data_IF_828448567498
#
_entry.id   IF_828448567498
#
_cell.length_a   1.000
_cell.length_b   1.000
_cell.length_c   1.000
_cell.angle_alpha   90.00
_cell.angle_beta   90.00
_cell.angle_gamma   90.00
#
_symmetry.space_group_name_H-M   'P 1'
#
loop_
_entity.id
_entity.type
_entity.pdbx_description
1 polymer ?
#
# COMPACT_ATOMS: atom_id res chain seq x y z
N UNK A 1 -12.10 30.17 -12.15
CA UNK A 1 -11.52 29.33 -13.16
C UNK A 1 -10.67 28.41 -12.51
N UNK A 2 -10.60 27.53 -13.15
CA UNK A 2 -8.96 26.51 -12.81
C UNK A 2 -7.87 27.11 -12.94
N UNK A 3 -7.53 27.64 -13.86
CA UNK A 3 -6.46 28.70 -14.77
C UNK A 3 -6.29 29.87 -14.09
N UNK A 4 -7.05 30.47 -13.57
CA UNK A 4 -6.98 31.84 -13.06
C UNK A 4 -6.52 31.32 -11.54
N UNK A 5 -7.24 30.17 -10.35
CA UNK A 5 -6.38 29.38 -9.55
C UNK A 5 -5.23 28.75 -9.10
N UNK A 6 -4.74 28.30 -10.75
CA UNK A 6 -3.34 28.16 -10.97
C UNK A 6 -2.51 29.22 -11.21
N UNK A 7 -2.66 30.33 -11.69
CA UNK A 7 -1.83 31.83 -11.66
C UNK A 7 -1.84 32.42 -10.19
N UNK A 8 -3.01 32.46 -9.30
CA UNK A 8 -2.83 32.64 -7.71
C UNK A 8 -1.94 32.47 -7.05
N UNK A 9 -2.10 30.57 -6.92
CA UNK A 9 -1.32 29.86 -6.41
C UNK A 9 0.43 29.77 -6.76
N UNK A 10 0.45 30.10 -8.25
CA UNK A 10 1.78 30.25 -8.35
C UNK A 10 2.38 31.55 -8.10
N UNK A 11 1.65 32.68 -8.26
CA UNK A 11 1.97 34.13 -7.40
C UNK A 11 2.14 34.62 -6.28
N UNK A 12 1.22 33.76 -5.48
CA UNK A 12 1.33 33.46 -3.74
C UNK A 12 2.79 32.48 -3.42
N UNK A 13 3.17 31.70 -4.10
CA UNK A 13 4.34 30.72 -3.85
C UNK A 13 5.57 31.60 -4.12
N UNK A 14 5.71 32.08 -5.29
CA UNK A 14 6.49 33.23 -5.54
C UNK A 14 6.82 34.30 -4.75
N UNK A 15 5.87 34.84 -4.69
CA UNK A 15 5.51 36.77 -3.72
C UNK A 15 5.67 36.04 -2.48
N UNK A 16 4.86 35.31 -1.67
CA UNK A 16 5.30 34.95 -0.34
C UNK A 16 5.99 33.87 0.50
N UNK A 17 5.99 33.10 -0.35
CA UNK A 17 6.75 31.71 0.12
C UNK A 17 7.78 31.67 -0.55
N UNK A 18 8.62 32.14 -1.72
CA UNK A 18 10.15 32.04 -2.52
C UNK A 18 9.62 30.70 -2.76
N UNK A 19 9.11 30.48 -3.70
CA UNK A 19 9.03 29.16 -4.25
C UNK A 19 8.53 29.04 -5.26
N UNK A 20 9.05 28.15 -6.41
CA UNK A 20 8.25 28.10 -7.80
C UNK A 20 7.77 26.59 -7.86
N UNK A 21 6.55 27.00 -8.44
CA UNK A 21 5.97 25.69 -8.81
C UNK A 21 6.17 25.03 -9.98
N UNK A 22 6.19 23.78 -9.51
CA UNK A 22 7.00 22.78 -10.93
C UNK A 22 5.70 22.35 -11.87
N UNK A 23 5.86 23.61 -13.15
CA UNK A 23 4.99 23.30 -14.33
C UNK A 23 4.17 22.28 -15.11
N UNK A 24 5.43 21.70 -14.99
CA UNK A 24 5.41 20.01 -15.19
C UNK A 24 4.77 18.95 -14.22
N UNK A 25 4.40 19.37 -13.12
CA UNK A 25 3.79 18.79 -11.99
C UNK A 25 2.87 19.04 -11.61
N UNK A 26 2.17 20.18 -12.04
CA UNK A 26 1.17 21.04 -12.07
C UNK A 26 0.07 21.13 -13.08
N UNK A 27 -0.67 20.26 -13.13
CA UNK A 27 -1.47 20.07 -14.46
C UNK A 27 -2.91 20.11 -13.79
N UNK A 28 -3.75 21.28 -14.76
CA UNK A 28 -5.28 20.61 -14.91
C UNK A 28 -5.71 19.68 -15.34
N UNK A 29 -6.62 18.78 -14.23
CA UNK A 29 -6.98 17.72 -14.65
C UNK A 29 -8.36 17.73 -14.67
N UNK A 30 -8.60 17.06 -15.91
CA UNK A 30 -10.81 17.28 -15.75
C UNK A 30 -11.14 15.84 -14.45
N UNK A 31 -11.76 16.22 -13.61
CA UNK A 31 -11.81 15.70 -12.73
C UNK A 31 -12.43 14.67 -12.64
N UNK A 32 -13.06 13.63 -13.89
CA UNK A 32 -13.56 12.65 -14.38
C UNK A 32 -12.50 11.55 -15.34
N UNK A 33 -11.05 12.72 -15.58
CA UNK A 33 -10.38 11.51 -15.52
C UNK A 33 -9.09 11.61 -14.01
N UNK A 34 -8.90 10.16 -14.49
CA UNK A 34 -7.47 10.09 -13.48
C UNK A 34 -6.41 11.36 -13.55
N UNK A 35 -6.34 11.63 -12.11
CA UNK A 35 -5.35 12.69 -11.24
C UNK A 35 -4.54 11.54 -10.11
N UNK A 36 -3.04 11.80 -10.61
CA UNK A 36 -2.39 11.17 -9.71
C UNK A 36 -1.78 12.20 -8.51
N UNK A 37 -1.94 11.66 -7.27
CA UNK A 37 -1.73 12.45 -6.30
C UNK A 37 -1.11 11.61 -5.09
N UNK A 38 0.10 11.61 -4.35
CA UNK A 38 0.62 10.70 -3.54
C UNK A 38 0.41 9.73 -3.43
N UNK A 39 0.75 9.18 -5.04
CA UNK A 39 0.81 7.95 -5.48
C UNK A 39 -0.82 7.03 -5.47
N UNK A 40 -1.71 7.66 -5.48
CA UNK A 40 -2.92 7.16 -5.74
C UNK A 40 -3.81 7.69 -6.97
N UNK A 41 -4.48 6.92 -7.15
CA UNK A 41 -5.71 7.06 -8.42
C UNK A 41 -6.25 8.20 -8.31
N UNK A 42 -6.47 9.25 -8.34
CA UNK A 42 -8.11 9.67 -7.99
C UNK A 42 -8.54 10.50 -9.09
N UNK A 43 -10.33 10.41 -9.09
CA UNK A 43 -11.36 10.61 -9.71
C UNK A 43 -12.50 10.43 -9.50
N UNK A 44 -13.43 11.04 -9.75
CA UNK A 44 -14.75 11.39 -9.81
C UNK A 44 -15.50 10.05 -10.64
N UNK A 45 -16.32 9.34 -10.34
CA UNK A 45 -16.52 8.06 -10.47
C UNK A 45 -18.15 8.71 -11.54
N UNK A 46 -18.37 8.41 -12.50
CA UNK A 46 -19.16 8.43 -13.46
C UNK A 46 -20.11 7.11 -13.32
N UNK A 47 -20.41 6.90 -12.84
CA UNK A 47 -21.54 5.70 -12.38
C UNK A 47 -22.64 5.93 -12.44
N UNK A 48 -23.49 5.73 -13.49
CA UNK A 48 -24.82 6.41 -13.50
C UNK A 48 -25.57 4.67 -12.90
N UNK A 49 -25.11 3.60 -12.88
CA UNK A 49 -25.71 2.10 -12.37
C UNK A 49 -26.83 1.70 -11.69
N UNK A 50 -27.82 1.61 -11.96
CA UNK A 50 -28.94 0.77 -10.85
C UNK A 50 -28.69 0.19 -9.91
N UNK A 51 -28.07 0.12 -8.90
CA UNK A 51 -27.78 -0.91 -7.86
C UNK A 51 -29.22 -1.54 -7.46
N UNK A 52 -29.40 -2.77 -7.13
CA UNK A 52 -30.90 -3.44 -6.49
C UNK A 52 -30.26 -3.72 -5.02
N UNK A 53 -31.07 -3.26 -3.94
CA UNK A 53 -30.86 -3.79 -2.53
C UNK A 53 -31.46 -4.88 -2.17
N UNK A 54 -30.71 -4.79 -0.98
CA UNK A 54 -31.21 -6.90 -0.70
C UNK A 54 -32.82 -7.07 -0.75
N UNK A 55 -33.83 -5.88 -0.71
CA UNK A 55 -34.86 -5.63 -0.35
C UNK A 55 -35.86 -5.47 -1.94
N UNK A 56 -34.78 -5.47 -3.30
CA UNK A 56 -35.48 -5.61 -4.22
C UNK A 56 -35.38 -3.78 -4.77
N UNK A 57 -35.34 -3.01 -3.95
CA UNK A 57 -35.22 -1.50 -4.65
C UNK A 57 -34.38 -1.29 -5.21
N UNK A 58 -34.61 -0.50 -6.35
CA UNK A 58 -33.74 0.10 -7.24
C UNK A 58 -33.27 1.43 -6.58
N UNK A 59 -31.67 1.47 -6.11
CA UNK A 59 -31.12 2.94 -5.88
C UNK A 59 -30.16 3.08 -7.19
N UNK A 60 -30.33 4.74 -7.27
CA UNK A 60 -29.47 5.32 -8.58
C UNK A 60 -27.43 4.78 -7.50
N UNK A 61 -26.59 4.78 -8.27
CA UNK A 61 -25.68 4.55 -7.43
C UNK A 61 -25.10 6.46 -7.67
N UNK A 62 -24.87 7.11 -6.83
CA UNK A 62 -24.62 8.15 -6.91
C UNK A 62 -23.06 8.30 -7.36
N UNK A 63 -23.67 9.14 -9.22
CA UNK A 63 -22.38 9.74 -9.46
C UNK A 63 -22.10 10.93 -8.80
N UNK A 64 -20.51 10.89 -9.09
CA UNK A 64 -19.65 12.36 -8.62
C UNK A 64 -18.72 11.87 -6.93
N UNK A 65 -18.56 10.63 -6.80
CA UNK A 65 -17.82 10.18 -5.76
C UNK A 65 -16.63 10.05 -6.10
N UNK A 66 -15.52 10.78 -5.31
CA UNK A 66 -13.91 10.84 -5.55
C UNK A 66 -13.94 9.41 -4.67
N UNK A 67 -13.02 8.90 -5.93
CA UNK A 67 -12.56 7.45 -5.26
C UNK A 67 -10.92 7.29 -5.28
N UNK A 68 -10.46 7.03 -4.77
CA UNK A 68 -9.23 6.42 -4.51
C UNK A 68 -8.60 5.34 -4.93
N UNK A 69 -7.60 4.87 -5.81
CA UNK A 69 -7.32 3.63 -6.04
C UNK A 69 -5.78 3.78 -6.08
N UNK A 70 -5.50 2.42 -6.15
CA UNK A 70 -4.42 1.87 -5.87
C UNK A 70 -3.56 1.77 -7.18
N UNK A 71 -2.63 2.31 -7.83
CA UNK A 71 -2.20 2.00 -9.12
C UNK A 71 -1.78 0.87 -9.47
N UNK A 72 -1.74 0.29 -10.27
CA UNK A 72 -1.10 -1.28 -10.83
C UNK A 72 0.22 -1.26 -10.76
N UNK A 73 0.87 0.03 -11.13
CA UNK A 73 2.09 -0.27 -11.45
C UNK A 73 3.01 0.17 -10.16
N UNK A 74 2.36 0.73 -9.00
CA UNK A 74 2.70 1.19 -7.59
C UNK A 74 3.13 0.00 -7.43
N UNK A 75 2.17 -1.37 -7.10
CA UNK A 75 2.26 -2.31 -6.38
C UNK A 75 3.25 -3.15 -6.76
N UNK A 76 3.22 -3.49 -8.44
CA UNK A 76 3.96 -4.41 -8.98
C UNK A 76 5.55 -3.84 -9.00
N UNK A 77 5.80 -2.50 -8.54
CA UNK A 77 7.00 -1.96 -9.07
C UNK A 77 7.91 -2.21 -7.90
N UNK A 78 6.75 -2.12 -6.56
CA UNK A 78 7.17 -2.57 -5.12
C UNK A 78 7.88 -4.53 -5.05
N UNK A 79 7.35 -5.52 -6.19
CA UNK A 79 7.61 -6.56 -5.88
C UNK A 79 9.17 -6.28 -6.29
N UNK A 80 9.15 -5.84 -7.38
CA UNK A 80 10.43 -5.52 -8.16
C UNK A 80 11.56 -5.38 -7.36
N UNK A 81 11.25 -3.77 -6.74
CA UNK A 81 12.49 -3.58 -5.82
C UNK A 81 12.82 -4.44 -4.74
N UNK A 82 11.77 -5.15 -4.17
CA UNK A 82 11.85 -5.87 -2.97
C UNK A 82 12.66 -7.51 -3.89
N UNK A 83 12.68 -7.53 -5.14
CA UNK A 83 13.12 -8.52 -5.80
C UNK A 83 12.26 -9.68 -5.14
N UNK A 84 11.19 -9.60 -5.26
CA UNK A 84 10.27 -11.20 -5.14
C UNK A 84 9.86 -11.37 -6.84
N UNK A 85 9.90 -10.49 -7.27
CA UNK A 85 8.77 -10.77 -8.44
C UNK A 85 10.06 -10.56 -9.21
N UNK A 86 9.91 -11.51 -10.86
CA UNK A 86 10.32 -11.44 -12.09
C UNK A 86 9.29 -11.37 -13.02
N UNK A 87 9.30 -10.54 -13.95
CA UNK A 87 8.16 -10.47 -15.15
C UNK A 87 8.76 -11.48 -16.12
N UNK A 88 8.21 -12.35 -16.76
CA UNK A 88 8.47 -13.51 -17.67
C UNK A 88 7.06 -13.38 -19.55
N UNK A 89 8.14 -13.12 -20.42
CA UNK A 89 6.99 -13.16 -20.92
C UNK A 89 6.84 -14.01 -22.00
N UNK A 90 5.43 -15.39 -22.11
CA UNK A 90 5.30 -16.47 -22.34
C UNK A 90 4.23 -16.30 -24.03
N UNK A 91 4.32 -16.43 -25.19
CA UNK A 91 3.02 -16.21 -25.86
C UNK A 91 2.73 -14.53 -25.93
N UNK A 92 3.46 -13.73 -25.35
CA UNK A 92 3.18 -12.04 -25.78
C UNK A 92 2.27 -11.85 -25.09
N UNK A 93 2.36 -12.59 -23.36
CA UNK A 93 1.65 -12.08 -22.37
C UNK A 93 2.45 -12.21 -20.92
N UNK A 94 2.39 -11.10 -20.11
CA UNK A 94 3.14 -11.34 -18.81
C UNK A 94 3.05 -12.42 -17.58
N UNK A 95 3.79 -13.06 -17.58
CA UNK A 95 3.54 -14.11 -16.08
C UNK A 95 4.59 -13.41 -15.29
N UNK A 96 3.55 -13.61 -14.10
CA UNK A 96 4.31 -12.77 -12.66
C UNK A 96 4.95 -13.88 -12.09
N UNK A 97 6.23 -14.22 -11.90
CA UNK A 97 7.10 -15.38 -11.39
C UNK A 97 7.77 -14.68 -10.24
N UNK A 98 7.15 -15.11 -8.76
CA UNK A 98 7.62 -14.95 -7.81
C UNK A 98 9.61 -15.66 -7.70
N UNK A 99 9.98 -14.96 -6.77
CA UNK A 99 11.48 -15.30 -7.28
C UNK A 99 11.39 -15.25 -5.61
N UNK A 100 12.61 -16.48 -5.36
CA UNK A 100 13.15 -16.15 -3.64
C UNK A 100 14.32 -15.02 -3.76
N UNK A 101 14.38 -14.40 -2.24
CA UNK A 101 15.11 -13.44 -2.06
C UNK A 101 16.34 -13.57 -1.37
N UNK A 102 17.73 -13.81 -2.35
CA UNK A 102 18.98 -14.37 -1.97
C UNK A 102 19.45 -13.63 -0.76
N UNK A 103 19.57 -12.24 -0.89
CA UNK A 103 19.83 -11.89 0.58
C UNK A 103 19.23 -12.33 1.43
N UNK A 104 17.99 -12.65 1.97
CA UNK A 104 17.40 -12.79 3.26
C UNK A 104 17.69 -14.50 3.55
N UNK A 105 18.15 -15.54 2.96
CA UNK A 105 18.24 -16.53 2.71
C UNK A 105 19.66 -17.05 3.95
N UNK A 106 20.15 -16.14 4.67
CA UNK A 106 21.11 -16.12 5.60
C UNK A 106 20.76 -15.58 6.85
N UNK A 107 19.50 -14.99 6.73
CA UNK A 107 18.98 -14.62 7.62
C UNK A 107 18.30 -15.62 8.73
N UNK A 108 17.79 -15.14 10.01
CA UNK A 108 17.06 -16.38 10.89
C UNK A 108 15.50 -16.71 10.48
N UNK A 109 15.23 -18.03 10.39
CA UNK A 109 13.91 -17.61 9.87
C UNK A 109 12.73 -16.87 10.11
N UNK A 110 12.74 -16.18 12.06
CA UNK A 110 11.90 -15.40 12.20
C UNK A 110 11.91 -13.65 11.33
N UNK A 111 13.71 -13.64 11.66
CA UNK A 111 13.83 -12.42 10.40
C UNK A 111 13.10 -12.38 9.39
N UNK A 112 13.06 -13.25 8.48
CA UNK A 112 13.00 -13.58 7.17
C UNK A 112 11.10 -13.23 7.30
N UNK A 113 9.99 -13.26 8.25
CA UNK A 113 8.80 -13.93 8.34
C UNK A 113 8.88 -12.40 8.65
N UNK A 114 9.04 -11.68 9.75
CA UNK A 114 9.09 -10.53 10.06
C UNK A 114 9.71 -9.52 8.53
N UNK A 115 10.56 -9.41 7.61
CA UNK A 115 10.72 -8.88 6.99
C UNK A 115 9.18 -8.34 5.64
N UNK A 116 8.92 -9.91 5.23
CA UNK A 116 7.53 -9.86 4.40
C UNK A 116 6.30 -9.32 4.90
N UNK A 117 6.59 -9.68 6.44
CA UNK A 117 5.61 -8.91 7.13
C UNK A 117 5.32 -7.48 6.74
N UNK A 118 6.59 -7.28 7.50
CA UNK A 118 6.58 -5.34 7.54
C UNK A 118 6.60 -4.83 6.13
N UNK A 119 6.78 -5.10 5.05
CA UNK A 119 6.71 -4.94 3.97
C UNK A 119 5.25 -5.07 3.01
N UNK A 120 4.49 -6.17 3.59
CA UNK A 120 3.26 -6.26 3.15
C UNK A 120 2.01 -5.43 3.76
N UNK A 121 2.20 -4.96 5.49
CA UNK A 121 1.59 -4.48 6.18
C UNK A 121 1.89 -3.23 6.28
N UNK A 122 3.27 -2.62 5.80
CA UNK A 122 3.41 -1.58 5.38
C UNK A 122 2.90 -0.68 3.99
N UNK A 123 2.94 -2.15 3.21
CA UNK A 123 2.07 -1.53 1.55
C UNK A 123 0.49 -1.29 1.77
N UNK A 124 -0.12 -1.88 3.03
CA UNK A 124 -1.52 -2.20 2.96
C UNK A 124 -1.84 -0.75 3.64
N UNK A 125 -1.24 -0.30 5.08
CA UNK A 125 -1.37 0.89 5.83
C UNK A 125 -1.10 2.05 4.82
N UNK A 126 -0.46 1.82 3.94
CA UNK A 126 -0.10 3.14 3.34
C UNK A 126 -1.28 3.16 2.24
N UNK A 127 -2.32 2.18 1.41
CA UNK A 127 -3.14 2.44 1.29
C UNK A 127 -4.72 1.84 1.73
N UNK A 128 -4.46 1.56 2.54
CA UNK A 128 -6.21 1.00 3.81
C UNK A 128 -7.57 1.45 3.05
N UNK A 129 -7.18 3.04 2.93
CA UNK A 129 -8.06 4.21 2.56
C UNK A 129 -8.32 3.66 0.89
N UNK A 130 -7.93 3.43 -0.08
CA UNK A 130 -8.25 3.39 -1.51
C UNK A 130 -9.80 2.33 -1.52
N UNK A 131 -10.07 2.77 -2.92
CA UNK A 131 -11.65 2.01 -2.97
C UNK A 131 -11.35 0.31 -3.17
N UNK A 132 -10.16 0.27 -4.02
CA UNK A 132 -9.58 -0.91 -4.54
C UNK A 132 -8.47 -2.22 -3.64
N UNK A 133 -8.46 -1.39 -2.56
CA UNK A 133 -7.16 -1.88 -1.91
C UNK A 133 -7.63 -3.22 -1.95
N UNK A 134 -8.39 -3.91 -2.10
CA UNK A 134 -8.22 -5.70 -2.20
C UNK A 134 -7.58 -6.17 -3.50
N UNK A 135 -7.21 -5.43 -4.54
CA UNK A 135 -5.79 -5.46 -5.52
C UNK A 135 -4.56 -6.00 -4.33
N UNK A 136 -4.54 -5.54 -3.41
CA UNK A 136 -3.22 -5.62 -2.75
C UNK A 136 -3.27 -6.98 -2.07
N UNK A 137 -4.43 -7.93 -2.61
CA UNK A 137 -4.19 -9.74 -2.60
C UNK A 137 -3.26 -10.23 -3.69
N UNK A 138 -2.91 -9.37 -4.54
CA UNK A 138 -2.47 -10.22 -6.00
C UNK A 138 -0.87 -9.92 -5.15
N UNK A 139 -0.30 -8.79 -4.74
CA UNK A 139 0.74 -8.34 -4.25
C UNK A 139 1.36 -9.43 -3.00
N UNK A 140 0.39 -9.27 -1.90
CA UNK A 140 -0.05 -10.67 -1.17
C UNK A 140 0.38 -11.97 -1.79
N UNK A 141 -0.29 -12.38 -2.54
CA UNK A 141 0.26 -13.40 -3.06
C UNK A 141 1.51 -13.65 -3.98
N UNK A 142 2.09 -12.94 -4.44
CA UNK A 142 3.85 -13.23 -5.20
C UNK A 142 4.54 -12.87 -4.25
N UNK A 143 4.35 -11.81 -2.98
CA UNK A 143 5.00 -12.26 -1.42
C UNK A 143 5.10 -13.37 -0.83
N UNK A 144 4.07 -14.24 -0.68
CA UNK A 144 3.67 -15.11 -0.06
C UNK A 144 5.11 -16.24 -0.88
N UNK A 145 4.48 -16.48 -1.93
CA UNK A 145 5.36 -17.32 -2.89
C UNK A 145 6.76 -17.39 -3.09
N UNK A 146 6.77 -16.07 -3.13
CA UNK A 146 8.42 -15.53 -2.98
C UNK A 146 9.52 -15.75 -1.36
N UNK A 147 7.96 -16.10 -0.83
CA UNK A 147 8.44 -16.12 0.87
C UNK A 147 8.88 -18.06 0.83
N UNK A 148 7.93 -18.12 0.10
CA UNK A 148 8.05 -20.04 0.05
C UNK A 148 9.52 -20.05 -0.86
N UNK A 149 9.38 -20.13 -1.49
CA UNK A 149 10.74 -19.65 -2.28
C UNK A 149 12.46 -19.78 -1.62
N UNK A 150 12.20 -18.55 -1.05
CA UNK A 150 13.42 -18.08 0.02
C UNK A 150 13.24 -19.26 1.15
N UNK A 151 12.68 -19.65 1.82
CA UNK A 151 12.46 -20.61 1.88
C UNK A 151 12.89 -22.14 2.31
N UNK A 152 12.23 -22.50 0.58
CA UNK A 152 12.81 -23.40 -0.24
C UNK A 152 14.27 -23.45 -0.80
N UNK A 153 14.73 -22.15 -1.27
CA UNK A 153 16.25 -21.97 -1.21
C UNK A 153 17.24 -22.13 0.29
N UNK A 154 16.85 -21.75 1.17
CA UNK A 154 17.24 -21.93 2.22
C UNK A 154 17.34 -23.00 2.78
N UNK A 155 16.57 -24.21 2.78
CA UNK A 155 16.40 -25.41 3.15
C UNK A 155 16.53 -26.33 2.19
N UNK A 156 16.77 -26.13 0.86
CA UNK A 156 16.83 -27.00 -0.08
C UNK A 156 15.72 -27.78 -0.48
N UNK A 157 14.55 -27.67 -0.19
CA UNK A 157 13.18 -28.05 0.17
C UNK A 157 12.12 -27.42 -1.69
N UNK A 158 11.62 -28.23 -1.86
CA UNK A 158 10.64 -27.69 -2.75
C UNK A 158 9.76 -26.98 -1.81
N UNK A 159 8.46 -26.11 -2.61
CA UNK A 159 7.78 -25.63 -2.14
C UNK A 159 6.57 -26.30 -1.25
N UNK A 160 6.10 -27.50 -1.67
CA UNK A 160 5.28 -28.70 -0.83
C UNK A 160 5.96 -28.81 0.21
N UNK A 161 7.41 -29.17 0.44
CA UNK A 161 8.26 -28.98 2.04
C UNK A 161 8.11 -28.21 2.60
N UNK A 162 8.49 -26.95 2.51
CA UNK A 162 8.05 -25.82 3.09
C UNK A 162 6.88 -25.67 3.55
N UNK A 163 5.98 -25.91 3.06
CA UNK A 163 4.08 -25.82 3.08
C UNK A 163 4.09 -26.89 4.49
N UNK A 164 4.65 -28.62 4.19
CA UNK A 164 4.77 -29.48 5.40
C UNK A 164 4.85 -28.50 6.57
N UNK A 165 6.36 -28.15 6.66
CA UNK A 165 6.95 -27.88 7.93
C UNK A 165 6.39 -26.57 8.48
N UNK A 166 6.24 -26.09 8.00
CA UNK A 166 5.33 -24.20 8.13
C UNK A 166 4.44 -24.19 8.24
N UNK A 167 3.19 -24.76 7.49
CA UNK A 167 1.50 -24.82 7.03
C UNK A 167 1.53 -23.59 5.76
N UNK A 168 0.43 -24.24 4.97
CA UNK A 168 0.71 -23.33 4.12
C UNK A 168 -0.78 -22.20 3.89
N UNK A 169 -1.83 -22.65 4.73
CA UNK A 169 -3.10 -21.62 5.03
C UNK A 169 -2.37 -20.23 6.73
N UNK A 170 -1.84 -21.16 7.31
CA UNK A 170 -1.20 -20.50 8.66
C UNK A 170 0.43 -21.14 8.73
N UNK A 171 0.99 -19.87 7.42
CA UNK A 171 2.53 -20.20 7.96
C UNK A 171 3.49 -19.24 8.98
N UNK A 172 3.98 -20.08 9.62
CA UNK A 172 4.27 -19.78 11.37
C UNK A 172 5.83 -20.14 11.65
N UNK A 173 6.52 -19.47 12.06
CA UNK A 173 7.92 -19.47 12.56
C UNK A 173 7.77 -19.52 13.89
N UNK A 174 8.43 -20.90 14.65
CA UNK A 174 8.07 -20.86 15.99
C UNK A 174 9.59 -19.95 16.73
N UNK A 175 9.62 -19.38 17.82
CA UNK A 175 10.72 -18.61 18.15
C UNK A 175 10.55 -18.89 20.05
N UNK A 176 11.63 -18.52 20.38
CA UNK A 176 11.24 -18.67 22.46
C UNK A 176 11.68 -17.03 22.36
N UNK A 177 10.99 -16.93 23.74
CA UNK A 177 11.07 -15.91 24.39
C UNK A 177 10.83 -16.05 25.79
N UNK A 178 11.12 -14.82 26.75
CA UNK A 178 11.23 -15.09 27.66
C UNK A 178 9.98 -15.74 28.81
N UNK A 179 8.80 -15.27 27.90
CA UNK A 179 7.66 -15.75 28.34
C UNK A 179 7.10 -17.14 27.73
N UNK A 180 8.38 -17.64 27.25
CA UNK A 180 8.05 -19.36 26.34
C UNK A 180 8.06 -19.11 25.10
N UNK A 181 7.81 -20.29 24.26
CA UNK A 181 7.38 -20.27 23.13
C UNK A 181 6.39 -19.65 22.32
N UNK A 182 6.35 -18.75 21.27
CA UNK A 182 5.93 -18.41 20.45
C UNK A 182 5.64 -18.44 18.77
N UNK A 183 4.61 -18.31 17.97
CA UNK A 183 4.66 -18.40 17.19
C UNK A 183 4.56 -17.29 15.86
N UNK A 184 5.81 -16.57 15.44
CA UNK A 184 4.99 -15.27 14.26
C UNK A 184 4.37 -16.10 13.12
N UNK A 185 2.98 -15.98 12.48
CA UNK A 185 2.56 -16.22 11.51
C UNK A 185 2.55 -14.99 10.33
N UNK A 186 2.83 -15.41 9.35
CA UNK A 186 2.70 -14.43 7.88
C UNK A 186 1.74 -13.76 8.23
N UNK A 187 1.18 -12.54 7.85
CA UNK A 187 0.26 -11.94 6.87
C UNK A 187 -1.08 -12.55 6.45
N UNK A 188 -1.90 -12.56 6.54
CA UNK A 188 -3.26 -12.94 6.81
C UNK A 188 -4.41 -12.49 6.78
N UNK A 189 -4.84 -11.08 7.60
CA UNK A 189 -5.65 -10.57 7.96
C UNK A 189 -6.06 -10.04 6.77
N UNK A 190 -5.89 -9.74 5.02
CA UNK A 190 -6.81 -9.82 4.10
C UNK A 190 -6.58 -8.11 3.69
N UNK A 191 -7.11 -7.49 2.93
CA UNK A 191 -6.74 -5.82 2.33
C UNK A 191 -8.42 -5.37 2.76
N UNK A 192 -9.06 -5.20 3.26
CA UNK A 192 -10.46 -4.40 3.50
C UNK A 192 -10.23 -2.69 3.44
N UNK A 193 -10.97 -1.76 2.80
CA UNK A 193 -10.92 -0.69 2.67
C UNK A 193 -11.58 -0.25 4.31
N UNK A 194 -10.42 0.77 4.86
CA UNK A 194 -10.77 1.52 6.42
C UNK A 194 -11.28 2.33 6.09
N UNK A 195 -12.74 2.63 6.75
CA UNK A 195 -13.15 4.12 6.44
C UNK A 195 -12.47 5.23 7.39
N UNK A 196 -11.75 5.73 6.69
CA UNK A 196 -11.40 7.26 7.10
C UNK A 196 -12.92 7.98 7.92
N UNK A 197 -11.72 8.26 9.15
CA UNK A 197 -12.97 9.26 9.76
C UNK A 197 -13.12 10.83 9.24
N UNK A 198 -14.79 10.72 9.32
CA UNK A 198 -15.03 12.52 8.98
C UNK A 198 -13.41 13.42 9.44
N UNK A 199 -12.98 13.77 8.20
CA UNK A 199 -12.50 15.57 8.96
C UNK A 199 -12.97 16.07 9.67
N UNK A 200 -12.85 16.25 10.97
CA UNK A 200 -13.57 17.20 12.24
C UNK A 200 -12.79 18.69 11.61
N UNK A 201 -14.11 19.48 11.50
CA UNK A 201 -13.60 21.23 10.51
C UNK A 201 -13.06 21.86 11.73
N UNK A 202 -13.11 21.28 12.95
CA UNK A 202 -13.02 21.80 14.20
C UNK A 202 -11.10 21.65 14.24
N UNK A 203 -10.38 20.40 13.60
CA UNK A 203 -8.94 20.34 13.79
C UNK A 203 -8.27 21.33 13.27
N UNK A 204 -8.13 21.96 12.82
CA UNK A 204 -7.48 23.33 11.64
C UNK A 204 -7.78 24.68 12.67
N UNK A 205 -8.72 24.92 13.49
CA UNK A 205 -8.92 26.01 14.23
C UNK A 205 -8.41 25.11 15.78
N UNK A 206 -8.10 24.24 16.21
CA UNK A 206 -7.29 24.06 17.27
C UNK A 206 -5.54 24.42 17.22
N UNK A 207 -4.84 25.26 18.16
CA UNK A 207 -3.60 26.15 17.90
C UNK A 207 -2.86 24.48 18.42
N UNK A 208 -1.90 24.40 17.33
CA UNK A 208 -0.94 23.50 17.25
C UNK A 208 -0.04 23.89 18.78
N UNK A 209 -0.41 23.58 19.73
CA UNK A 209 0.92 23.60 20.91
C UNK A 209 2.33 22.68 20.52
N UNK A 210 3.40 23.19 19.51
CA UNK A 210 4.38 22.82 19.48
C UNK A 210 4.94 22.52 20.90
N UNK A 211 4.96 21.31 21.35
CA UNK A 211 5.70 21.05 22.47
C UNK A 211 7.10 20.84 21.93
N UNK A 212 8.17 22.08 21.79
CA UNK A 212 9.70 22.59 21.59
C UNK A 212 10.02 20.84 22.48
N UNK A 213 10.29 19.94 21.93
CA UNK A 213 11.03 18.60 22.42
C UNK A 213 12.51 19.25 22.43
N UNK A 214 13.02 20.18 22.44
CA UNK A 214 14.35 20.64 22.31
C UNK A 214 15.37 19.72 22.98
N UNK A 215 16.03 18.56 22.66
CA UNK A 215 16.64 17.45 23.70
C UNK A 215 17.89 18.59 24.59
N UNK A 216 18.15 19.82 23.80
CA UNK A 216 19.31 20.87 24.74
C UNK A 216 19.29 21.48 25.93
N UNK A 217 17.49 20.97 26.72
CA UNK A 217 17.21 21.12 28.13
C UNK A 217 17.55 20.28 28.93
N UNK A 218 18.17 19.07 28.97
CA UNK A 218 19.18 18.10 29.43
C UNK A 218 20.47 18.01 29.95
N UNK A 219 21.08 19.46 29.60
CA UNK A 219 22.27 19.21 30.24
C UNK A 219 22.48 20.94 31.02
N UNK A 220 22.12 20.90 32.52
CA UNK A 220 22.51 21.69 33.87
C UNK A 220 22.12 21.18 34.88
#
# INVERSE_FOLDING_TARGET
>A
DAEEIKADIKKFLTETLKLELSEEKTLITNARDTARFLSYDIFVSDNESLHEDKNGHTRRVRSGKVKLYVPSEKWQKKLMDYKALEIKYQNGREIFNPVHRTYLISNDDLEIVQQYNAEVRGLYNYYKIADNVSVLGHFNYVMKFSMFKTFGAKYKLHISGVRKKYGYKHFGVKYQTKQGEKILYYYEAGFKKVKTGIAKPEVDNVPKVYRNNNPTSLIS
#
